data_IF_435425785089
#
_entry.id   IF_435425785089
#
_cell.length_a   1.000
_cell.length_b   1.000
_cell.length_c   1.000
_cell.angle_alpha   90.00
_cell.angle_beta   90.00
_cell.angle_gamma   90.00
#
_symmetry.space_group_name_H-M   'P 1'
#
loop_
_entity.id
_entity.type
_entity.pdbx_description
1 polymer ?
#
# COMPACT_ATOMS: atom_id res chain seq x y z
N UNK A 1 -2.68 6.20 -0.19
CA UNK A 1 -1.91 7.42 -0.22
C UNK A 1 -1.18 7.53 0.89
N UNK A 2 0.54 8.00 1.14
CA UNK A 2 0.97 8.13 2.47
C UNK A 2 -0.50 9.26 3.36
N UNK A 3 -0.54 8.59 4.92
CA UNK A 3 -1.19 9.68 5.15
C UNK A 3 -2.79 8.99 5.59
N UNK A 4 -3.38 8.29 4.82
CA UNK A 4 -4.52 7.86 5.14
C UNK A 4 -4.97 6.43 5.84
N UNK A 5 -4.59 6.46 6.58
CA UNK A 5 -4.48 5.65 8.23
C UNK A 5 -4.26 4.00 7.82
N UNK A 6 -3.35 3.59 6.27
CA UNK A 6 -3.33 1.87 6.17
C UNK A 6 -2.68 1.10 7.37
N UNK A 7 -1.64 1.91 7.71
CA UNK A 7 -1.05 0.92 9.12
C UNK A 7 -1.63 0.90 10.34
N UNK A 8 -2.69 2.20 11.11
CA UNK A 8 -3.30 2.24 11.95
C UNK A 8 -4.96 1.23 11.79
N UNK A 9 -5.21 1.14 10.40
CA UNK A 9 -6.66 0.24 10.27
C UNK A 9 -5.91 -1.10 10.74
N UNK A 10 -4.51 -1.36 9.73
CA UNK A 10 -4.34 -3.20 10.26
C UNK A 10 -3.83 -3.40 11.59
N UNK A 11 -3.51 -2.56 12.19
CA UNK A 11 -3.11 -2.24 13.84
C UNK A 11 -4.43 -3.16 14.46
N UNK A 12 -5.59 -1.80 14.73
CA UNK A 12 -6.98 -1.74 14.92
C UNK A 12 -8.05 -2.41 15.22
N UNK A 13 -7.51 -3.55 13.68
CA UNK A 13 -8.42 -4.55 13.28
C UNK A 13 -7.78 -5.81 14.22
N UNK A 14 -6.86 -6.12 14.27
CA UNK A 14 -6.19 -6.92 15.04
C UNK A 14 -6.03 -8.18 13.90
N UNK A 15 -5.08 -7.76 12.63
CA UNK A 15 -4.66 -8.15 11.55
C UNK A 15 -3.42 -9.25 12.02
N UNK A 16 -2.82 -10.08 12.60
CA UNK A 16 -1.72 -11.07 12.85
C UNK A 16 -0.64 -10.04 11.61
N UNK A 17 0.08 -9.63 12.58
CA UNK A 17 1.45 -8.84 11.58
C UNK A 17 2.09 -9.55 10.82
N UNK A 18 2.73 -10.90 10.75
CA UNK A 18 2.61 -11.90 9.93
C UNK A 18 2.13 -12.23 8.72
N UNK A 19 0.96 -12.33 8.49
CA UNK A 19 0.01 -11.89 7.77
C UNK A 19 0.26 -10.37 6.52
N UNK A 20 1.10 -9.20 6.97
CA UNK A 20 1.28 -8.23 6.45
C UNK A 20 2.21 -7.98 5.53
N UNK A 21 2.22 -7.67 4.45
CA UNK A 21 3.52 -7.26 3.96
C UNK A 21 3.36 -5.72 3.40
N UNK A 22 4.17 -5.24 4.01
CA UNK A 22 4.46 -3.46 4.17
C UNK A 22 5.61 -3.06 2.93
N UNK A 23 5.28 -3.08 1.78
CA UNK A 23 6.60 -1.83 1.25
C UNK A 23 6.94 -1.01 1.31
N UNK A 24 6.77 -0.07 2.81
CA UNK A 24 7.70 0.94 3.26
C UNK A 24 8.40 0.48 3.86
N UNK A 25 7.79 -0.75 4.43
CA UNK A 25 8.92 -1.61 5.84
C UNK A 25 10.07 -1.65 4.78
N UNK A 26 9.86 -2.99 3.76
CA UNK A 26 11.01 -3.56 3.20
C UNK A 26 11.83 -2.21 2.01
N UNK A 27 10.90 -0.74 1.99
CA UNK A 27 12.22 0.06 1.99
C UNK A 27 12.86 1.00 2.92
N UNK A 28 12.53 0.51 3.66
CA UNK A 28 13.20 1.17 5.23
C UNK A 28 14.40 0.40 5.40
N UNK A 29 13.78 -0.86 5.41
CA UNK A 29 15.27 -1.78 5.59
C UNK A 29 16.10 -1.91 4.61
N UNK A 30 15.42 -1.71 3.21
CA UNK A 30 16.83 -1.63 2.14
C UNK A 30 17.94 -0.75 1.88
N UNK A 31 16.99 0.22 2.27
CA UNK A 31 17.89 2.07 2.16
C UNK A 31 18.58 2.11 3.15
N UNK A 32 19.37 2.74 2.73
CA UNK A 32 21.06 3.42 3.70
C UNK A 32 20.39 4.93 4.43
N UNK A 33 20.88 5.32 5.26
CA UNK A 33 20.42 6.49 5.33
C UNK A 33 20.66 7.45 4.75
N UNK A 34 21.61 7.67 3.60
CA UNK A 34 21.93 8.76 2.84
C UNK A 34 21.02 8.77 1.66
N UNK A 35 20.38 7.25 1.46
CA UNK A 35 19.73 7.29 -0.01
C UNK A 35 17.91 7.94 0.01
N UNK A 36 18.02 8.45 -1.11
CA UNK A 36 16.57 9.16 -1.11
C UNK A 36 15.48 7.69 -1.07
N UNK A 37 14.35 8.31 -0.27
CA UNK A 37 12.73 7.84 -0.62
C UNK A 37 12.50 6.42 -1.84
N UNK A 38 12.72 7.08 -3.02
CA UNK A 38 12.62 6.24 -4.04
C UNK A 38 14.06 5.49 -5.07
N UNK A 39 15.19 5.26 -4.01
CA UNK A 39 16.19 4.75 -4.69
C UNK A 39 16.09 3.23 -4.15
N UNK A 40 16.80 2.44 -5.05
CA UNK A 40 16.71 0.53 -5.10
C UNK A 40 14.98 0.44 -5.12
N UNK A 41 13.78 1.37 -6.15
CA UNK A 41 12.68 1.13 -5.97
C UNK A 41 12.27 -0.49 -6.70
N UNK A 42 13.09 -0.54 -7.57
CA UNK A 42 13.34 -2.53 -7.95
C UNK A 42 13.67 -3.36 -7.10
N UNK A 43 14.29 -3.15 -6.17
CA UNK A 43 14.36 -4.07 -5.40
C UNK A 43 13.61 -4.16 -4.05
N UNK A 44 13.04 -3.14 -4.11
CA UNK A 44 11.95 -2.91 -3.06
C UNK A 44 10.74 -3.85 -3.60
N UNK A 45 10.60 -3.18 -5.23
CA UNK A 45 9.22 -4.00 -5.17
C UNK A 45 9.68 -5.61 -5.83
N UNK A 46 10.82 -5.95 -6.05
CA UNK A 46 10.91 -7.28 -6.31
C UNK A 46 10.88 -8.12 -4.58
N UNK A 47 11.45 -7.70 -3.26
CA UNK A 47 11.25 -8.23 -2.66
C UNK A 47 9.88 -7.87 -1.73
N UNK A 48 9.07 -6.93 -2.78
CA UNK A 48 7.81 -6.95 -1.94
C UNK A 48 7.01 -8.31 -2.42
N UNK A 49 6.93 -8.68 -3.63
CA UNK A 49 6.43 -9.50 -4.78
C UNK A 49 6.54 -10.93 -4.04
N UNK A 50 8.09 -11.28 -3.59
CA UNK A 50 8.57 -12.21 -2.93
C UNK A 50 8.01 -12.44 -2.00
N UNK A 51 7.88 -11.37 -0.55
CA UNK A 51 7.43 -11.32 0.68
C UNK A 51 5.91 -11.68 0.42
N UNK A 52 5.68 -11.11 -0.45
CA UNK A 52 3.81 -11.47 -0.63
C UNK A 52 3.63 -13.16 -1.25
N UNK A 53 4.30 -13.83 -1.92
CA UNK A 53 4.20 -14.58 -2.25
C UNK A 53 4.45 -15.99 -1.06
N UNK A 54 5.73 -16.08 -0.11
CA UNK A 54 5.76 -16.37 0.59
C UNK A 54 4.89 -16.66 1.85
N UNK A 55 4.39 -15.47 2.29
CA UNK A 55 3.29 -15.22 3.21
C UNK A 55 1.97 -15.81 2.73
N UNK A 56 1.58 -16.02 1.59
CA UNK A 56 0.45 -17.01 0.72
C UNK A 56 0.96 -18.42 0.99
N UNK A 57 1.96 -18.81 0.67
CA UNK A 57 2.38 -20.19 0.69
C UNK A 57 2.33 -20.65 2.00
N UNK A 58 2.72 -20.02 3.14
CA UNK A 58 2.40 -20.25 4.64
C UNK A 58 1.44 -20.08 4.94
N UNK A 59 0.60 -18.98 4.56
CA UNK A 59 -0.62 -19.15 5.39
C UNK A 59 -1.97 -18.76 4.71
N UNK A 60 -1.80 -18.93 3.26
CA UNK A 60 -3.10 -18.84 2.58
C UNK A 60 -3.67 -17.89 2.22
N UNK A 61 -3.21 -16.67 3.38
CA UNK A 61 -3.79 -15.39 2.88
C UNK A 61 -2.40 -14.15 3.07
N UNK A 62 -2.30 -12.92 2.81
CA UNK A 62 -1.94 -11.86 2.67
C UNK A 62 -2.25 -10.79 2.66
N UNK A 63 -1.50 -9.59 3.17
CA UNK A 63 -2.70 -8.46 3.46
C UNK A 63 -1.13 -7.38 2.62
N UNK A 64 -0.87 -7.27 1.19
CA UNK A 64 -0.34 -6.34 0.37
C UNK A 64 -0.56 -4.64 1.31
N UNK A 65 0.32 -4.43 1.76
CA UNK A 65 0.16 -3.35 2.37
C UNK A 65 1.27 -2.07 1.60
N UNK A 66 0.61 -1.43 0.32
CA UNK A 66 1.18 -0.24 -0.20
C UNK A 66 0.47 0.85 -0.86
N UNK A 67 0.83 1.82 -1.81
CA UNK A 67 0.08 2.87 -2.11
C UNK A 67 -1.39 2.28 -3.30
N UNK A 68 -0.85 1.19 -3.80
CA UNK A 68 -1.59 0.61 -4.44
C UNK A 68 -2.66 2.12 -5.63
N UNK A 69 -2.17 2.68 -6.44
CA UNK A 69 -2.80 3.97 -6.79
C UNK A 69 -3.80 4.03 -7.76
N UNK A 70 -3.69 2.94 -8.89
CA UNK A 70 -4.95 2.64 -9.90
C UNK A 70 -4.79 1.55 -10.30
N UNK A 71 -5.30 0.85 -11.69
CA UNK A 71 -5.27 0.05 -12.47
C UNK A 71 -4.20 -1.27 -12.36
N UNK A 72 -3.41 -0.05 -12.93
CA UNK A 72 -1.76 0.09 -13.40
C UNK A 72 -0.79 -0.62 -12.70
N UNK A 73 -1.19 -0.03 -11.36
CA UNK A 73 -0.34 -0.04 -10.39
C UNK A 73 -0.49 -1.74 -9.71
N UNK A 74 -1.72 -1.64 -9.64
CA UNK A 74 -1.89 -3.18 -8.87
C UNK A 74 -2.31 -4.31 -10.43
N UNK A 75 -2.35 -4.49 -11.44
CA UNK A 75 -2.05 -5.17 -12.30
C UNK A 75 -0.53 -5.32 -12.29
N UNK A 76 0.54 -4.45 -12.06
CA UNK A 76 1.60 -4.55 -12.53
C UNK A 76 2.14 -5.53 -10.92
N UNK A 77 1.44 -5.48 -9.65
CA UNK A 77 1.63 -6.32 -8.85
C UNK A 77 1.51 -7.66 -9.70
N UNK A 78 0.22 -7.75 -9.78
CA UNK A 78 -0.92 -9.15 -10.08
C UNK A 78 0.21 -9.93 -10.67
N UNK A 79 0.37 -9.44 -11.86
CA UNK A 79 1.13 -10.15 -13.22
C UNK A 79 2.74 -10.68 -12.57
N UNK A 80 2.96 -9.42 -11.57
CA UNK A 80 4.39 -10.24 -11.26
C UNK A 80 4.41 -11.12 -9.83
N UNK A 81 3.29 -10.96 -8.92
CA UNK A 81 2.93 -12.53 -8.39
C UNK A 81 2.55 -13.44 -9.56
N UNK A 82 2.41 -13.58 -10.35
CA UNK A 82 1.83 -14.58 -11.79
C UNK A 82 0.94 -15.99 -11.26
N UNK A 83 -0.04 -15.66 -9.99
CA UNK A 83 -0.92 -16.52 -9.56
C UNK A 83 -2.10 -16.57 -10.10
N UNK A 84 -3.18 -17.47 -10.23
CA UNK A 84 -4.41 -17.57 -10.93
C UNK A 84 -5.59 -18.42 -9.82
N UNK A 85 -4.44 -18.63 -8.88
CA UNK A 85 -5.46 -19.56 -7.45
C UNK A 85 -5.88 -18.58 -6.23
N UNK A 86 -5.43 -17.18 -6.39
CA UNK A 86 -6.19 -16.61 -5.39
C UNK A 86 -7.06 -15.76 -5.45
N UNK A 87 -8.04 -15.18 -4.67
CA UNK A 87 -8.69 -14.51 -4.12
C UNK A 87 -8.06 -12.81 -4.08
N UNK A 88 -8.87 -11.80 -4.88
CA UNK A 88 -8.49 -10.41 -4.81
C UNK A 88 -9.52 -9.43 -4.00
N UNK A 89 -9.01 -9.17 -2.80
CA UNK A 89 -9.83 -8.23 -2.27
C UNK A 89 -9.05 -7.44 -1.73
N UNK A 90 -9.98 -5.66 -2.37
CA UNK A 90 -9.64 -4.27 -1.66
C UNK A 90 -10.10 -3.87 -0.56
N UNK A 91 -9.12 -3.01 0.06
CA UNK A 91 -9.59 -2.23 1.17
C UNK A 91 -8.91 -1.05 0.79
N UNK A 92 -10.13 0.24 0.59
CA UNK A 92 -9.80 1.76 -0.10
C UNK A 92 -9.84 2.31 0.65
N UNK A 93 -9.11 3.53 1.23
CA UNK A 93 -9.43 4.47 1.55
C UNK A 93 -9.73 5.47 1.51
N UNK A 94 -10.80 6.01 1.90
CA UNK A 94 -11.37 7.39 1.09
C UNK A 94 -10.88 8.47 1.82
N UNK A 95 -9.91 8.58 2.72
CA UNK A 95 -9.22 9.48 3.82
C UNK A 95 -9.20 10.76 2.75
N UNK A 96 -9.75 12.31 2.73
CA UNK A 96 -9.54 13.12 2.41
C UNK A 96 -7.79 13.62 1.94
N UNK A 97 -7.87 14.00 0.54
CA UNK A 97 -6.12 14.34 0.62
C UNK A 97 -5.60 15.38 1.71
N UNK A 98 -6.52 16.31 1.89
CA UNK A 98 -6.38 17.13 2.87
C UNK A 98 -5.39 16.66 4.34
N UNK A 99 -6.10 15.95 4.62
CA UNK A 99 -5.63 14.86 5.86
C UNK A 99 -4.63 14.43 5.71
N UNK A 100 -4.67 13.18 4.94
CA UNK A 100 -3.26 12.65 4.75
C UNK A 100 -2.20 13.59 4.22
N UNK A 101 -2.42 14.62 3.88
CA UNK A 101 -1.12 15.63 3.89
C UNK A 101 -0.66 16.47 5.11
N UNK A 102 -2.16 16.70 5.83
CA UNK A 102 -1.89 16.98 7.46
C UNK A 102 -1.09 16.09 8.39
N UNK A 103 -1.46 14.65 8.31
CA UNK A 103 -0.84 13.32 9.10
C UNK A 103 0.52 13.33 8.27
N UNK A 104 0.70 13.26 6.94
CA UNK A 104 1.96 13.73 6.96
C UNK A 104 3.40 14.69 7.03
N UNK A 105 2.55 15.63 7.73
CA UNK A 105 3.96 16.96 8.03
C UNK A 105 4.17 16.61 9.21
N UNK A 106 3.17 15.85 10.19
CA UNK A 106 3.39 14.99 11.23
C UNK A 106 4.50 14.55 11.21
N UNK A 107 4.87 13.79 10.38
CA UNK A 107 6.09 12.57 10.44
C UNK A 107 7.73 13.03 10.12
N UNK A 108 8.02 12.41 10.85
CA UNK A 108 9.54 13.00 10.78
C UNK A 108 10.57 12.11 9.74
N UNK A 109 11.86 13.03 9.58
CA UNK A 109 12.69 12.03 8.70
C UNK A 109 12.62 11.49 7.46
N UNK A 110 12.73 10.77 6.80
CA UNK A 110 12.94 9.76 5.83
C UNK A 110 10.93 9.42 5.63
N UNK A 111 10.49 9.06 6.68
CA UNK A 111 8.83 8.89 6.95
C UNK A 111 7.63 9.82 6.17
N UNK A 112 8.26 11.24 5.82
CA UNK A 112 7.49 12.01 5.55
C UNK A 112 7.98 12.37 3.81
N UNK A 113 6.86 11.98 3.27
CA UNK A 113 6.55 12.28 1.96
C UNK A 113 6.85 13.52 0.97
N UNK A 114 7.77 13.94 0.26
CA UNK A 114 7.60 14.76 -0.16
C UNK A 114 5.96 15.73 -0.30
N UNK A 115 5.63 16.50 -0.46
CA UNK A 115 4.07 17.18 -0.79
C UNK A 115 3.33 17.22 -1.76
N UNK A 116 4.66 17.37 -3.07
CA UNK A 116 4.12 17.30 -4.48
C UNK A 116 4.21 15.60 -5.00
N UNK A 117 5.10 14.59 -3.78
CA UNK A 117 4.22 13.15 -4.20
C UNK A 117 3.29 13.36 -3.93
N UNK A 118 2.99 13.73 -3.14
CA UNK A 118 1.33 13.19 -2.67
C UNK A 118 0.07 14.13 -3.42
N UNK A 119 0.25 15.01 -3.53
CA UNK A 119 -0.41 15.62 -4.63
C UNK A 119 -0.65 15.39 -6.13
N UNK A 120 0.42 14.50 -6.63
CA UNK A 120 1.02 13.47 -7.97
C UNK A 120 0.27 12.69 -7.62
N UNK A 121 0.27 11.68 -6.24
CA UNK A 121 -0.42 10.42 -6.07
C UNK A 121 -1.89 10.57 -6.28
N UNK A 122 -2.40 11.88 -5.45
CA UNK A 122 -3.69 12.04 -5.56
C UNK A 122 -4.96 12.58 -6.62
N UNK A 123 -3.76 12.56 -7.85
CA UNK A 123 -4.24 13.04 -9.31
C UNK A 123 -4.42 11.86 -10.20
N UNK A 124 -3.22 10.65 -10.02
CA UNK A 124 -3.36 9.60 -10.18
C UNK A 124 -3.91 8.62 -9.44
N UNK A 125 -4.93 8.43 -8.25
CA UNK A 125 -5.64 7.24 -7.66
C UNK A 125 -6.58 7.74 -8.21
N UNK A 126 -7.18 6.04 -8.78
CA UNK A 126 -8.48 5.21 -8.96
C UNK A 126 -9.36 4.22 -8.27
N UNK A 127 -10.30 4.23 -8.27
CA UNK A 127 -11.11 3.42 -7.35
C UNK A 127 -11.21 2.39 -7.44
N UNK A 128 -10.93 1.44 -6.75
CA UNK A 128 -11.14 -0.09 -7.33
C UNK A 128 -12.12 -0.61 -8.50
N UNK A 129 -13.36 0.29 -7.65
CA UNK A 129 -14.78 -0.33 -8.43
C UNK A 129 -14.42 0.44 -10.45
N UNK A 130 -13.57 1.06 -10.43
CA UNK A 130 -13.34 1.97 -11.82
C UNK A 130 -12.23 0.40 -12.71
N UNK A 131 -11.84 -0.66 -11.85
CA UNK A 131 -10.88 -1.20 -13.27
C UNK A 131 -11.78 -2.28 -13.43
N UNK A 132 -11.23 -1.84 -14.66
CA UNK A 132 -11.52 -3.08 -16.02
C UNK A 132 -11.08 -4.41 -16.15
N UNK A 133 -9.79 -4.68 -15.92
CA UNK A 133 -9.17 -6.07 -15.97
C UNK A 133 -9.12 -6.73 -14.70
N UNK A 134 -9.10 -6.15 -13.17
CA UNK A 134 -8.69 -6.88 -12.25
C UNK A 134 -10.72 -7.27 -11.69
N UNK A 135 -10.41 -8.47 -11.12
CA UNK A 135 -11.92 -9.16 -11.39
C UNK A 135 -11.92 -9.03 -9.23
N UNK A 136 -12.33 -8.64 -8.74
CA UNK A 136 -12.45 -7.92 -7.17
C UNK A 136 -13.51 -9.31 -6.56
N UNK A 137 -12.96 -10.11 -5.44
CA UNK A 137 -13.91 -10.61 -4.66
C UNK A 137 -15.19 -10.00 -3.91
N UNK A 138 -14.52 -8.60 -2.95
CA UNK A 138 -14.79 -7.92 -2.30
C UNK A 138 -14.23 -6.60 -2.52
N UNK A 139 -14.47 -5.17 -2.23
CA UNK A 139 -14.12 -4.06 -2.79
C UNK A 139 -14.72 -3.46 -0.92
N UNK A 140 -14.40 -2.96 -0.07
CA UNK A 140 -14.21 -2.95 1.34
C UNK A 140 -13.91 -1.11 1.57
N UNK A 141 -14.91 0.12 1.71
CA UNK A 141 -14.11 1.23 1.30
C UNK A 141 -14.29 1.65 3.00
N UNK A 142 -12.99 2.64 3.57
CA UNK A 142 -12.60 2.90 5.08
C UNK A 142 -12.20 4.06 5.04
N UNK A 143 -13.06 5.13 5.84
CA UNK A 143 -13.40 5.88 6.33
C UNK A 143 -12.13 6.50 7.41
N UNK A 144 -11.28 6.93 7.55
CA UNK A 144 -10.19 7.26 8.48
C UNK A 144 -9.95 8.47 9.25
N UNK A 145 -10.79 9.44 8.78
CA UNK A 145 -11.25 10.81 9.28
C UNK A 145 -11.61 10.93 10.33
N UNK A 146 -12.69 10.31 10.85
CA UNK A 146 -13.15 10.45 11.85
C UNK A 146 -12.32 10.51 13.11
N UNK A 147 -12.53 11.94 13.68
CA UNK A 147 -11.38 11.97 15.37
C UNK A 147 -11.86 10.97 16.20
N UNK A 148 -11.25 10.14 16.54
CA UNK A 148 -10.96 9.36 17.92
C UNK A 148 -11.24 10.12 18.76
#
# INVERSE_FOLDING_TARGET
MPGCGKDTYLTETGIDPKLIVSRDKIRFAILNPEDNYFDQEKLVFKTFVYEIQETLNHYNICYANATNLNERSRLKLLTALARDDIYINAIYFTTPVATCIERNEKREGRKRVPEQAIYSMAKAIQHPKEDKIIKYTTIVEVNNDLPN
#
